data_IF_599779577013
#
_entry.id   IF_599779577013
#
_cell.length_a   1.000
_cell.length_b   1.000
_cell.length_c   1.000
_cell.angle_alpha   90.00
_cell.angle_beta   90.00
_cell.angle_gamma   90.00
#
_symmetry.space_group_name_H-M   'P 1'
#
loop_
_entity.id
_entity.type
_entity.pdbx_description
1 polymer ?
#
# COMPACT_ATOMS: atom_id res chain seq x y z
N UNK A 1 13.26 -1.13 -15.05
CA UNK A 1 12.69 -0.31 -13.39
C UNK A 1 12.66 -1.94 -13.01
N UNK A 2 13.75 -2.17 -11.95
CA UNK A 2 13.54 -3.15 -10.98
C UNK A 2 13.13 -3.36 -9.82
N UNK A 3 12.09 -3.99 -9.43
CA UNK A 3 11.59 -4.40 -8.43
C UNK A 3 11.89 -5.29 -7.42
N UNK A 4 11.41 -5.03 -6.04
CA UNK A 4 12.11 -5.83 -5.35
C UNK A 4 10.99 -6.09 -4.58
N UNK A 5 10.38 -7.51 -3.98
CA UNK A 5 9.40 -7.55 -3.01
C UNK A 5 9.52 -8.56 -1.95
N UNK A 6 8.96 -7.96 -0.88
CA UNK A 6 9.71 -8.74 0.25
C UNK A 6 9.31 -9.83 1.04
N UNK A 7 9.90 -10.70 1.22
CA UNK A 7 9.06 -12.49 1.53
C UNK A 7 9.60 -11.81 3.32
N UNK A 8 8.70 -11.74 4.13
CA UNK A 8 8.37 -12.41 5.42
C UNK A 8 7.66 -13.71 6.01
N UNK A 9 8.41 -14.43 6.81
CA UNK A 9 7.50 -15.64 7.00
C UNK A 9 5.86 -14.92 7.51
N UNK A 10 5.11 -15.85 6.70
CA UNK A 10 3.72 -15.59 6.83
C UNK A 10 3.09 -14.52 5.82
N UNK A 11 4.18 -13.99 5.21
CA UNK A 11 3.21 -13.25 3.65
C UNK A 11 2.95 -13.70 2.76
N UNK A 12 1.80 -13.98 1.93
CA UNK A 12 1.36 -14.19 1.23
C UNK A 12 0.69 -13.86 0.13
N UNK A 13 0.87 -12.78 -0.15
CA UNK A 13 0.53 -11.69 -0.98
C UNK A 13 1.70 -11.47 -1.96
N UNK A 14 2.82 -11.53 -1.40
CA UNK A 14 4.15 -11.74 -2.48
C UNK A 14 4.19 -12.26 -3.77
N UNK A 15 3.59 -13.50 -3.86
CA UNK A 15 3.33 -14.06 -4.92
C UNK A 15 2.30 -13.52 -5.99
N UNK A 16 1.70 -12.73 -5.08
CA UNK A 16 0.67 -11.43 -6.64
C UNK A 16 1.48 -10.82 -6.61
N UNK A 17 1.93 -9.90 -6.16
CA UNK A 17 2.91 -8.85 -6.14
C UNK A 17 3.77 -9.18 -7.22
N UNK A 18 4.28 -10.27 -7.10
CA UNK A 18 5.72 -10.73 -7.99
C UNK A 18 5.12 -10.98 -9.82
N UNK A 19 3.79 -11.65 -9.76
CA UNK A 19 3.01 -11.82 -10.78
C UNK A 19 2.49 -10.91 -11.64
N UNK A 20 1.89 -9.86 -10.67
CA UNK A 20 1.94 -8.48 -11.31
C UNK A 20 2.73 -7.72 -12.17
N UNK A 21 3.89 -7.96 -11.15
CA UNK A 21 5.24 -6.71 -11.88
C UNK A 21 5.86 -7.78 -13.06
N UNK A 22 5.98 -9.02 -12.86
CA UNK A 22 6.62 -9.66 -13.66
C UNK A 22 5.82 -10.01 -15.23
N UNK A 23 4.57 -10.52 -14.83
CA UNK A 23 3.39 -10.90 -15.89
C UNK A 23 3.04 -9.85 -16.71
N UNK A 24 2.10 -9.10 -15.87
CA UNK A 24 1.38 -7.97 -16.03
C UNK A 24 2.12 -6.36 -16.59
N UNK A 25 2.80 -5.73 -15.62
CA UNK A 25 3.50 -4.97 -15.99
C UNK A 25 4.85 -5.53 -16.72
N UNK A 26 5.39 -6.50 -16.73
CA UNK A 26 6.48 -7.22 -17.91
C UNK A 26 7.80 -6.07 -17.26
N UNK A 27 8.17 -5.69 -16.00
CA UNK A 27 9.11 -5.96 -15.41
C UNK A 27 10.58 -6.62 -14.88
N UNK A 28 11.73 -5.99 -14.87
CA UNK A 28 12.41 -6.64 -13.99
C UNK A 28 12.01 -7.01 -12.12
N UNK A 29 11.97 -8.37 -11.86
CA UNK A 29 11.20 -8.64 -10.43
C UNK A 29 12.27 -9.71 -9.91
N UNK A 30 12.54 -9.16 -8.63
CA UNK A 30 13.11 -10.45 -7.21
C UNK A 30 13.02 -10.06 -6.37
N UNK A 31 12.78 -11.57 -5.32
CA UNK A 31 12.45 -11.54 -3.74
C UNK A 31 13.38 -10.97 -3.15
N UNK A 32 13.45 -10.11 -1.97
CA UNK A 32 13.76 -9.85 -1.25
C UNK A 32 13.81 -10.65 0.70
N UNK A 33 14.48 -11.17 0.62
CA UNK A 33 14.52 -11.89 2.07
C UNK A 33 14.57 -11.51 2.99
N UNK A 34 13.52 -11.12 4.11
CA UNK A 34 13.81 -10.47 4.94
C UNK A 34 14.72 -10.29 6.43
N UNK A 35 15.63 -10.94 6.23
CA UNK A 35 16.97 -11.69 7.27
C UNK A 35 17.94 -10.94 6.48
N UNK A 36 17.79 -10.23 4.90
CA UNK A 36 18.87 -9.65 3.97
C UNK A 36 18.70 -8.17 4.14
N UNK A 37 20.14 -7.47 4.29
CA UNK A 37 20.04 -6.29 4.11
C UNK A 37 20.57 -5.86 2.64
N UNK A 38 20.91 -6.73 1.58
CA UNK A 38 20.41 -6.27 0.56
C UNK A 38 19.55 -6.38 -0.35
N UNK A 39 19.67 -5.25 -0.60
CA UNK A 39 18.25 -4.80 -1.94
C UNK A 39 18.14 -5.08 -3.06
N UNK A 40 19.17 -5.73 -3.81
CA UNK A 40 19.96 -5.74 -5.04
C UNK A 40 19.81 -5.09 -6.09
N UNK A 41 20.00 -3.63 -5.60
CA UNK A 41 19.93 -2.67 -6.46
C UNK A 41 18.33 -2.36 -7.06
N UNK A 42 17.35 -2.87 -6.45
CA UNK A 42 16.45 -2.50 -6.82
C UNK A 42 15.77 -1.01 -6.87
N UNK A 43 15.08 -0.54 -7.52
CA UNK A 43 14.51 1.07 -8.29
C UNK A 43 13.45 1.01 -7.19
N UNK A 44 12.67 0.15 -6.88
CA UNK A 44 11.30 0.06 -6.19
C UNK A 44 10.85 -1.22 -5.51
N UNK A 45 10.68 -0.66 -4.52
CA UNK A 45 10.29 -2.13 -3.32
C UNK A 45 8.59 -2.08 -2.40
N UNK A 46 8.37 -3.43 -2.55
CA UNK A 46 7.09 -3.55 -2.65
C UNK A 46 7.17 -4.35 -0.70
N UNK A 47 6.27 -3.77 -0.20
CA UNK A 47 6.42 -4.55 0.78
C UNK A 47 4.53 -5.20 0.88
N UNK A 48 4.47 -6.33 0.75
CA UNK A 48 3.36 -6.97 0.53
C UNK A 48 2.33 -7.22 1.59
N UNK A 49 1.42 -8.31 1.51
CA UNK A 49 -0.19 -8.05 2.21
C UNK A 49 0.43 -9.24 3.09
N UNK A 50 -0.35 -9.75 3.51
CA UNK A 50 -0.82 -11.20 4.42
C UNK A 50 -0.63 -10.81 6.09
N UNK A 51 0.23 -11.81 6.41
CA UNK A 51 0.18 -12.35 8.11
C UNK A 51 1.72 -12.63 8.25
N UNK A 52 2.15 -11.41 8.10
CA UNK A 52 4.09 -10.93 8.31
C UNK A 52 4.61 -11.99 10.07
N UNK A 53 4.97 -12.77 9.95
CA UNK A 53 4.98 -13.08 11.52
C UNK A 53 4.44 -13.96 12.55
N UNK A 54 2.27 -14.13 11.64
CA UNK A 54 1.19 -14.83 11.84
C UNK A 54 0.51 -13.51 12.98
N UNK A 55 0.87 -11.96 12.62
CA UNK A 55 0.49 -11.62 13.07
C UNK A 55 0.78 -11.06 14.95
N UNK A 56 1.65 -11.87 15.25
CA UNK A 56 2.12 -11.39 16.93
C UNK A 56 2.28 -10.31 16.94
N UNK A 57 1.49 -10.21 18.77
CA UNK A 57 1.63 -8.81 19.28
C UNK A 57 0.59 -7.85 18.50
N UNK A 58 0.61 -7.85 17.40
CA UNK A 58 -0.09 -7.06 16.24
C UNK A 58 0.70 -6.98 14.94
N UNK A 59 -0.50 -6.43 14.35
CA UNK A 59 0.33 -6.93 12.72
C UNK A 59 0.98 -5.57 12.35
N UNK A 60 2.51 -6.09 11.91
CA UNK A 60 3.25 -5.90 11.09
C UNK A 60 4.53 -5.20 12.42
N UNK A 61 4.40 -5.51 13.85
CA UNK A 61 5.00 -5.26 15.03
C UNK A 61 6.33 -5.34 15.07
N UNK A 62 6.34 -7.28 14.61
CA UNK A 62 7.49 -8.17 14.78
C UNK A 62 8.32 -7.36 13.57
N UNK A 63 7.61 -7.66 12.18
CA UNK A 63 7.82 -6.99 10.91
C UNK A 63 9.09 -6.25 10.99
N UNK A 64 8.57 -5.23 11.25
CA UNK A 64 9.60 -3.67 11.68
C UNK A 64 11.25 -3.68 11.95
N UNK A 65 11.15 -5.02 12.74
CA UNK A 65 12.32 -5.08 12.94
C UNK A 65 13.68 -6.08 11.81
N UNK A 66 13.17 -6.56 11.03
CA UNK A 66 13.13 -7.56 10.28
C UNK A 66 14.50 -6.76 9.15
N UNK A 67 15.84 -7.58 9.35
CA UNK A 67 17.33 -6.13 8.83
C UNK A 67 16.80 -5.49 7.42
N UNK A 68 15.85 -6.51 6.49
CA UNK A 68 15.32 -5.61 5.12
C UNK A 68 14.81 -4.22 5.66
N UNK A 69 14.02 -4.09 6.57
CA UNK A 69 13.44 -2.85 6.85
C UNK A 69 14.11 -1.66 7.31
N UNK A 70 15.18 -1.91 7.89
CA UNK A 70 16.43 -1.30 8.19
C UNK A 70 16.73 -0.61 6.88
N UNK A 71 17.19 -1.72 5.60
CA UNK A 71 17.80 -1.36 4.75
C UNK A 71 16.45 -0.50 3.24
N UNK A 72 15.67 -0.62 3.93
CA UNK A 72 14.00 -0.11 3.43
C UNK A 72 13.86 1.34 3.64
N UNK A 73 14.22 1.50 4.87
CA UNK A 73 14.22 3.01 5.26
C UNK A 73 14.99 3.78 5.13
N UNK A 74 16.40 3.27 5.04
CA UNK A 74 17.11 4.29 4.50
C UNK A 74 17.04 4.58 3.23
N UNK A 75 16.83 3.19 2.49
CA UNK A 75 16.22 3.64 0.82
C UNK A 75 15.47 4.23 0.21
N UNK A 76 14.30 4.42 1.43
CA UNK A 76 13.17 5.68 1.06
C UNK A 76 13.48 6.77 1.53
N UNK A 77 14.64 6.93 2.71
CA UNK A 77 15.03 8.41 2.94
C UNK A 77 16.17 9.04 2.41
N UNK A 78 17.00 8.42 1.09
CA UNK A 78 17.05 8.35 0.41
C UNK A 78 16.26 9.07 -1.03
N UNK A 79 15.25 8.65 -1.08
CA UNK A 79 14.06 8.57 -2.26
C UNK A 79 13.40 7.46 -3.07
N UNK A 80 13.92 6.79 -2.83
CA UNK A 80 13.67 5.55 -3.38
C UNK A 80 11.96 5.23 -3.46
N UNK A 81 11.83 4.07 -4.08
CA UNK A 81 10.18 4.15 -4.08
C UNK A 81 9.90 3.09 -3.23
N UNK A 82 8.81 3.16 -2.31
CA UNK A 82 8.04 1.89 -1.37
C UNK A 82 6.14 2.01 -1.74
N UNK A 83 6.29 0.68 -1.59
CA UNK A 83 4.90 0.58 -1.85
C UNK A 83 4.44 -0.29 -0.96
N UNK A 84 3.68 -0.34 -0.02
CA UNK A 84 2.99 -1.08 1.50
C UNK A 84 1.61 -1.39 0.90
N UNK A 85 1.10 -3.05 0.87
CA UNK A 85 0.29 -3.20 0.55
C UNK A 85 -0.59 -4.03 1.51
N UNK A 86 -1.42 -3.25 2.51
CA UNK A 86 -2.75 -4.25 3.12
C UNK A 86 -1.62 -4.28 4.43
N UNK A 87 -1.15 -5.27 4.78
CA UNK A 87 0.14 -5.80 5.98
C UNK A 87 1.34 -4.79 5.80
N UNK A 88 1.53 -4.85 4.18
CA UNK A 88 2.93 -3.54 4.06
C UNK A 88 2.12 -2.55 4.68
N UNK A 89 1.54 -1.95 4.74
CA UNK A 89 0.91 -0.95 4.91
C UNK A 89 1.07 -0.65 6.70
N UNK A 90 0.53 -1.37 7.53
CA UNK A 90 0.64 -1.56 8.54
C UNK A 90 1.88 -1.83 8.80
N UNK A 91 3.34 -2.17 8.58
CA UNK A 91 4.52 -2.30 8.60
C UNK A 91 5.46 -1.52 8.59
N UNK A 92 4.44 -0.44 7.13
CA UNK A 92 5.27 0.66 7.35
C UNK A 92 4.58 1.86 8.26
N UNK A 93 3.49 1.93 8.86
CA UNK A 93 3.30 2.71 9.90
C UNK A 93 4.11 2.17 11.29
N UNK A 94 4.31 0.92 11.23
CA UNK A 94 4.35 -0.10 12.40
C UNK A 94 6.25 0.96 12.70
N UNK A 95 7.07 1.12 11.48
CA UNK A 95 8.24 1.18 11.56
C UNK A 95 8.82 2.92 11.59
N UNK A 96 7.12 3.58 11.58
CA UNK A 96 7.43 4.92 11.39
C UNK A 96 7.45 5.74 9.96
N UNK A 97 7.79 4.79 8.81
CA UNK A 97 7.92 5.57 7.78
C UNK A 97 6.69 6.34 6.88
N UNK A 98 5.30 5.43 7.85
CA UNK A 98 3.97 6.68 7.61
C UNK A 98 4.02 6.47 8.90
N UNK A 99 2.88 8.03 9.30
CA UNK A 99 2.43 7.91 10.52
C UNK A 99 0.99 7.38 10.45
N UNK A 100 0.56 7.37 11.77
CA UNK A 100 -0.61 6.72 12.61
C UNK A 100 -0.33 5.17 12.68
N UNK A 101 -1.86 4.62 12.93
CA UNK A 101 -1.57 3.03 12.99
C UNK A 101 -2.79 2.05 12.16
N UNK A 102 -2.79 1.19 11.91
CA UNK A 102 -4.21 0.44 11.41
C UNK A 102 -4.94 -0.52 12.43
N UNK A 103 -5.79 -0.32 12.93
CA UNK A 103 -6.51 -0.84 13.93
C UNK A 103 -7.20 -1.70 13.29
N UNK A 104 -7.91 -2.54 14.27
CA UNK A 104 -9.13 -3.64 14.29
C UNK A 104 -10.42 -2.65 13.69
N UNK A 105 -10.66 -3.40 12.70
CA UNK A 105 -12.08 -3.14 12.21
C UNK A 105 -13.39 -2.95 13.21
N UNK A 106 -14.03 -1.67 13.00
CA UNK A 106 -15.16 -1.46 14.24
C UNK A 106 -16.11 -2.75 13.85
N UNK A 107 -16.74 -3.50 13.03
CA UNK A 107 -16.82 -4.19 13.45
C UNK A 107 -16.48 -5.39 13.80
N UNK A 108 -15.19 -5.76 14.70
CA UNK A 108 -14.43 -6.79 15.02
C UNK A 108 -14.27 -8.08 13.93
N UNK A 109 -14.84 -7.94 12.57
CA UNK A 109 -14.67 -8.89 11.69
C UNK A 109 -13.63 -8.81 10.40
N UNK A 110 -13.38 -9.91 10.26
CA UNK A 110 -12.45 -10.28 8.67
C UNK A 110 -13.51 -9.69 7.82
N UNK A 111 -12.95 -8.52 6.73
CA UNK A 111 -13.85 -8.04 5.80
C UNK A 111 -13.29 -8.21 4.33
N UNK A 112 -13.42 -8.92 3.20
CA UNK A 112 -13.00 -9.30 1.92
C UNK A 112 -13.93 -9.25 0.94
N UNK A 113 -13.75 -8.11 0.24
CA UNK A 113 -15.07 -7.85 -0.75
C UNK A 113 -13.98 -6.64 -1.42
N UNK A 114 -14.75 -6.49 -2.79
CA UNK A 114 -14.36 -5.54 -3.44
C UNK A 114 -14.71 -4.46 -2.80
N UNK A 115 -14.03 -2.90 -2.91
CA UNK A 115 -14.53 -1.33 -2.64
C UNK A 115 -13.92 -0.29 -3.40
N UNK A 116 -14.81 0.20 -3.54
CA UNK A 116 -14.37 1.43 -4.12
C UNK A 116 -13.54 2.98 -3.47
N UNK A 117 -12.47 3.49 -4.08
CA UNK A 117 -11.29 4.21 -3.66
C UNK A 117 -11.58 5.02 -4.66
N UNK A 118 -11.86 6.46 -4.14
CA UNK A 118 -11.08 8.12 -4.64
C UNK A 118 -10.18 8.00 -4.45
N UNK A 119 -9.33 8.13 -5.78
CA UNK A 119 -7.91 8.98 -5.77
C UNK A 119 -8.66 10.16 -5.33
N UNK A 120 -7.48 10.70 -4.15
CA UNK A 120 -7.52 12.29 -3.74
C UNK A 120 -6.25 12.90 -4.56
N UNK A 121 -5.29 12.47 -4.77
CA UNK A 121 -3.82 12.74 -4.72
C UNK A 121 -3.55 11.97 -6.34
N UNK A 122 -4.02 12.62 -7.60
CA UNK A 122 -3.00 11.83 -8.19
C UNK A 122 -1.26 12.49 -9.15
N UNK A 123 -0.85 13.45 -8.15
CA UNK A 123 0.32 13.94 -7.63
C UNK A 123 1.51 12.97 -7.22
N UNK A 124 1.26 11.91 -7.61
CA UNK A 124 2.42 11.06 -6.51
C UNK A 124 2.91 10.23 -7.49
N UNK A 125 4.27 9.48 -7.54
CA UNK A 125 4.76 8.22 -8.39
C UNK A 125 3.73 7.25 -8.76
N UNK A 126 2.87 6.88 -7.63
CA UNK A 126 2.11 6.05 -7.48
C UNK A 126 0.41 5.99 -8.30
N UNK A 127 0.24 7.01 -8.46
CA UNK A 127 -1.10 7.50 -9.63
C UNK A 127 -1.01 8.13 -10.37
N UNK A 128 0.27 8.31 -11.03
CA UNK A 128 0.48 9.40 -11.99
C UNK A 128 -0.58 8.67 -13.57
N UNK A 129 -0.51 7.59 -13.57
CA UNK A 129 -1.82 6.81 -14.17
C UNK A 129 -3.58 7.38 -14.11
N UNK A 130 -3.54 7.74 -12.62
CA UNK A 130 -4.82 8.05 -12.27
C UNK A 130 -5.28 9.27 -12.78
N UNK A 131 -6.67 9.76 -12.71
CA UNK A 131 -7.25 11.05 -12.73
C UNK A 131 -7.78 11.77 -11.33
N UNK A 132 -7.08 13.13 -10.80
CA UNK A 132 -8.08 13.60 -9.78
C UNK A 132 -9.56 13.08 -9.40
N UNK A 133 -10.42 12.39 -8.51
CA UNK A 133 -11.61 11.94 -8.39
C UNK A 133 -12.03 10.95 -9.26
N UNK A 134 -10.92 10.16 -9.81
CA UNK A 134 -11.18 8.98 -10.17
C UNK A 134 -11.42 7.68 -9.02
N UNK A 135 -13.07 6.96 -9.85
CA UNK A 135 -13.08 6.13 -8.62
C UNK A 135 -12.40 5.03 -9.33
N UNK A 136 -11.87 3.56 -8.42
CA UNK A 136 -11.03 2.51 -8.95
C UNK A 136 -11.70 1.31 -7.81
N UNK A 137 -12.10 0.48 -8.33
CA UNK A 137 -12.80 -0.99 -8.06
C UNK A 137 -11.31 -1.75 -7.35
N UNK A 138 -11.06 -2.06 -6.01
CA UNK A 138 -9.82 -2.61 -5.98
C UNK A 138 -10.22 -3.15 -4.56
N UNK A 139 -10.06 -5.09 -3.79
CA UNK A 139 -10.22 -5.71 -3.64
C UNK A 139 -9.29 -5.29 -2.36
N UNK A 140 -10.53 -5.67 -0.79
CA UNK A 140 -9.39 -5.47 0.86
C UNK A 140 -9.79 -7.17 0.96
N UNK A 141 -9.00 -7.18 2.11
CA UNK A 141 -8.87 -8.45 3.09
C UNK A 141 -8.17 -8.51 3.89
N UNK A 142 -9.00 -7.82 4.90
CA UNK A 142 -8.32 -7.72 6.62
C UNK A 142 -9.39 -7.69 7.56
N UNK A 143 -8.80 -7.87 8.97
CA UNK A 143 -9.35 -7.38 10.21
C UNK A 143 -9.12 -6.07 10.54
N UNK A 144 -7.59 -6.00 10.47
CA UNK A 144 -7.09 -4.65 11.03
C UNK A 144 -6.99 -3.67 9.91
N UNK A 145 -7.48 -3.08 8.92
CA UNK A 145 -7.24 -1.84 8.22
C UNK A 145 -8.15 -0.61 8.48
N UNK A 146 -8.70 -0.54 9.75
CA UNK A 146 -9.11 1.01 10.41
C UNK A 146 -7.95 2.08 10.54
N UNK A 147 -7.61 2.74 9.72
CA UNK A 147 -6.43 3.75 9.80
C UNK A 147 -7.09 4.84 11.04
N UNK A 148 -5.98 5.27 11.77
CA UNK A 148 -6.45 5.83 13.25
C UNK A 148 -4.84 6.90 13.09
N UNK A 149 -5.16 7.86 13.22
CA UNK A 149 -4.20 8.82 13.68
C UNK A 149 -5.01 10.19 14.75
N UNK A 150 -3.62 11.18 15.58
CA UNK A 150 -4.13 11.96 16.02
C UNK A 150 -4.58 13.10 15.40
N UNK A 151 -5.17 14.46 15.64
CA UNK A 151 -5.92 15.09 15.12
C UNK A 151 -4.30 16.51 14.65
N UNK A 152 -3.72 16.52 15.04
CA UNK A 152 -2.63 16.90 14.83
C UNK A 152 -1.89 16.26 13.48
N UNK A 153 -1.36 15.17 13.12
CA UNK A 153 -1.13 14.21 12.34
C UNK A 153 -2.12 13.94 11.07
N UNK A 154 -3.45 14.33 11.35
CA UNK A 154 -4.49 13.99 10.69
C UNK A 154 -4.66 15.78 9.66
N UNK A 155 -4.15 16.68 10.30
CA UNK A 155 -3.91 18.45 9.68
C UNK A 155 -3.08 18.35 8.55
N UNK A 156 -1.80 17.42 9.31
CA UNK A 156 -0.67 17.24 8.53
C UNK A 156 -1.00 16.97 7.00
N UNK A 157 -1.59 15.29 7.32
CA UNK A 157 -1.98 14.78 6.03
C UNK A 157 -2.58 15.42 4.88
N UNK A 158 -3.61 16.31 5.80
CA UNK A 158 -4.50 17.20 4.76
C UNK A 158 -4.03 17.92 3.90
N UNK A 159 -3.00 19.10 4.99
CA UNK A 159 -2.54 20.35 4.53
C UNK A 159 -1.34 20.07 3.46
N UNK A 160 -0.91 18.61 3.45
CA UNK A 160 0.23 18.62 2.57
C UNK A 160 0.00 17.37 1.67
N UNK A 161 -1.45 17.21 1.32
CA UNK A 161 -1.99 16.28 0.34
C UNK A 161 -1.64 15.12 0.54
N UNK A 162 -1.10 14.34 1.78
CA UNK A 162 -0.43 12.99 1.60
C UNK A 162 -2.01 11.57 1.33
N UNK A 163 -2.91 11.67 1.66
CA UNK A 163 -4.09 11.11 1.83
C UNK A 163 -4.67 10.91 0.50
N UNK A 164 -3.77 9.94 -0.21
CA UNK A 164 -4.36 9.51 -1.42
C UNK A 164 -5.04 8.71 -2.43
N UNK A 165 -5.79 7.94 -1.50
CA UNK A 165 -7.20 7.22 -1.46
C UNK A 165 -8.04 7.35 -0.09
N UNK A 166 -9.16 7.47 -0.30
CA UNK A 166 -10.52 7.31 0.38
C UNK A 166 -11.46 6.00 -0.55
N UNK A 167 -11.80 5.66 0.66
CA UNK A 167 -13.19 4.43 0.56
C UNK A 167 -14.74 5.44 0.23
N UNK A 168 -15.42 5.08 -0.87
CA UNK A 168 -15.80 6.10 -1.43
C UNK A 168 -17.27 4.94 -2.13
N UNK A 169 -18.21 5.89 -2.44
CA UNK A 169 -19.46 5.27 -3.31
C UNK A 169 -18.66 4.83 -4.54
N UNK A 170 -19.64 4.10 -5.33
CA UNK A 170 -19.47 3.85 -6.89
C UNK A 170 -19.52 5.02 -7.52
N UNK A 171 -20.52 6.26 -7.00
CA UNK A 171 -20.50 7.60 -7.58
C UNK A 171 -18.91 8.24 -7.22
N UNK A 172 -18.64 8.00 -6.11
CA UNK A 172 -17.40 8.86 -5.90
C UNK A 172 -17.58 9.83 -4.91
N UNK A 173 -19.13 9.58 -3.75
CA UNK A 173 -19.36 10.10 -2.97
C UNK A 173 -18.40 9.56 -1.58
N UNK A 174 -18.10 10.25 -0.70
CA UNK A 174 -17.37 9.84 0.34
C UNK A 174 -18.85 9.80 1.68
N UNK A 175 -18.99 8.27 1.86
CA UNK A 175 -20.33 8.08 2.83
C UNK A 175 -19.82 6.77 3.94
N UNK A 176 -20.56 6.76 5.13
CA UNK A 176 -20.20 6.38 6.14
C UNK A 176 -20.18 4.52 5.72
N UNK A 177 -21.34 4.39 4.84
CA UNK A 177 -21.69 2.99 4.09
C UNK A 177 -20.22 2.75 3.33
N UNK A 178 -19.93 3.25 2.29
CA UNK A 178 -18.55 2.95 1.92
C UNK A 178 -17.52 2.54 2.83
N UNK A 179 -17.45 3.03 3.60
CA UNK A 179 -16.33 2.95 4.83
C UNK A 179 -16.79 1.48 5.37
N UNK A 180 -15.51 0.53 5.01
CA UNK A 180 -15.27 -1.32 5.07
C UNK A 180 -15.27 -1.58 6.46
N UNK A 181 -14.29 -0.04 7.53
CA UNK A 181 -13.50 -0.87 8.21
C UNK A 181 -13.45 0.46 9.51
N UNK A 182 -14.14 1.63 8.98
CA UNK A 182 -14.22 2.55 9.93
C UNK A 182 -13.00 3.58 9.88
N UNK A 183 -12.19 3.43 9.34
CA UNK A 183 -11.10 4.35 8.75
C UNK A 183 -10.97 5.62 9.37
N UNK A 184 -10.09 5.97 9.99
CA UNK A 184 -10.51 8.16 10.08
C UNK A 184 -10.84 8.36 8.44
N UNK A 185 -11.79 9.54 8.49
CA UNK A 185 -12.14 10.35 7.22
C UNK A 185 -12.02 9.49 5.88
N UNK A 186 -12.41 7.76 6.47
CA UNK A 186 -12.58 7.14 4.73
C UNK A 186 -10.71 6.66 4.26
N UNK A 187 -9.91 7.44 5.18
CA UNK A 187 -8.41 6.90 4.39
C UNK A 187 -8.69 5.93 4.02
N UNK A 188 -8.03 5.46 3.00
CA UNK A 188 -7.54 3.70 2.35
C UNK A 188 -6.13 3.69 1.99
N UNK A 189 -5.65 4.91 2.11
CA UNK A 189 -3.94 4.76 1.45
C UNK A 189 -3.47 6.26 2.04
N UNK A 190 -2.47 6.48 2.22
CA UNK A 190 -1.72 7.38 2.72
C UNK A 190 -0.13 7.25 2.18
N UNK A 191 0.34 8.88 1.57
CA UNK A 191 1.82 8.81 1.35
C UNK A 191 2.46 9.42 2.21
N UNK A 192 4.45 9.48 2.00
CA UNK A 192 5.11 10.63 2.90
C UNK A 192 5.12 11.19 2.37
N UNK A 193 5.40 12.60 3.41
CA UNK A 193 5.71 13.98 3.05
C UNK A 193 6.59 14.38 1.65
N UNK A 194 7.32 13.00 1.32
CA UNK A 194 8.45 13.19 -0.30
C UNK A 194 7.23 12.24 -1.00
N UNK A 195 6.39 11.80 -1.34
CA UNK A 195 5.49 11.08 -2.07
C UNK A 195 6.04 9.59 -2.45
N UNK A 196 7.39 9.77 -2.14
CA UNK A 196 7.91 8.03 -2.60
C UNK A 196 7.95 7.22 -2.02
N UNK A 197 7.10 7.25 -0.70
CA UNK A 197 6.44 5.83 0.38
C UNK A 197 4.94 6.22 0.19
N UNK A 198 4.31 4.92 -0.45
CA UNK A 198 2.78 5.04 -0.58
C UNK A 198 2.37 3.40 0.98
N UNK A 199 1.74 3.55 1.38
CA UNK A 199 0.74 2.79 2.24
C UNK A 199 -0.54 2.60 1.75
N UNK A 200 -1.33 1.32 1.24
CA UNK A 200 -2.94 1.56 1.01
C UNK A 200 -3.27 0.10 1.60
N UNK A 201 -4.18 0.17 2.01
CA UNK A 201 -5.18 -0.98 2.47
C UNK A 201 -5.56 -2.04 1.27
N UNK A 202 -6.30 -1.77 0.65
CA UNK A 202 -6.78 -2.47 -0.67
C UNK A 202 -5.36 -3.14 -1.39
N UNK A 203 -5.72 -4.17 -2.26
CA UNK A 203 -4.73 -4.90 -2.96
C UNK A 203 -4.58 -4.92 -4.62
N UNK A 204 -3.54 -3.80 -5.20
CA UNK A 204 -3.95 -3.48 -6.31
C UNK A 204 -3.46 -4.84 -7.25
N UNK A 205 -3.02 -5.54 -7.09
CA UNK A 205 -2.09 -6.57 -7.25
C UNK A 205 -3.42 -7.85 -7.04
N UNK A 206 -4.19 -7.66 -6.88
CA UNK A 206 -5.65 -8.67 -6.88
C UNK A 206 -6.54 -8.28 -8.03
N UNK A 207 -5.91 -7.09 -8.83
CA UNK A 207 -7.01 -6.00 -9.32
C UNK A 207 -6.10 -5.60 -10.80
N UNK A 208 -5.34 -6.66 -11.57
CA UNK A 208 -4.33 -6.31 -11.98
C UNK A 208 -4.43 -6.73 -13.89
N UNK A 209 -5.59 -7.93 -13.44
CA UNK A 209 -5.79 -8.51 -14.78
C UNK A 209 -6.95 -9.05 -14.72
N UNK A 210 -7.73 -9.11 -16.04
CA UNK A 210 -9.15 -9.59 -16.26
C UNK A 210 -9.62 -10.83 -15.54
N UNK A 211 -8.79 -11.60 -15.39
CA UNK A 211 -8.84 -13.02 -14.69
C UNK A 211 -8.98 -12.65 -13.16
N UNK A 212 -8.57 -11.74 -13.12
CA UNK A 212 -8.76 -11.24 -11.43
C UNK A 212 -10.15 -10.68 -11.21
N UNK A 213 -11.01 -10.46 -12.12
CA UNK A 213 -12.14 -9.86 -11.81
C UNK A 213 -12.02 -8.38 -12.09
N UNK A 214 -10.86 -7.72 -12.58
CA UNK A 214 -10.72 -6.13 -12.23
C UNK A 214 -9.17 -6.06 -13.16
N UNK A 215 -9.15 -4.52 -13.57
CA UNK A 215 -7.89 -4.29 -14.21
C UNK A 215 -7.53 -2.66 -13.54
N UNK A 216 -8.04 -2.72 -12.68
CA UNK A 216 -8.03 -1.16 -12.02
C UNK A 216 -6.91 -0.80 -10.84
N UNK A 217 -6.68 -1.85 -10.35
CA UNK A 217 -5.33 -1.81 -9.62
C UNK A 217 -3.85 -2.04 -10.48
N UNK A 218 -3.64 -2.40 -11.43
CA UNK A 218 -2.81 -2.25 -12.60
C UNK A 218 -2.69 -0.30 -12.60
N UNK A 219 -3.15 0.28 -12.60
CA UNK A 219 -2.69 1.84 -12.69
C UNK A 219 -1.42 2.05 -11.49
N UNK A 220 -1.85 1.42 -10.70
CA UNK A 220 -0.80 2.11 -9.42
C UNK A 220 0.60 1.23 -9.98
N UNK A 221 1.16 0.30 -10.15
CA UNK A 221 2.14 -0.12 -10.67
C UNK A 221 2.43 0.13 -12.02
N UNK A 222 1.47 0.38 -13.16
CA UNK A 222 2.14 1.67 -14.50
C UNK A 222 2.39 3.09 -13.65
N UNK A 223 1.55 3.44 -12.93
CA UNK A 223 2.07 4.96 -12.36
C UNK A 223 3.91 4.48 -11.57
N UNK A 224 4.06 3.96 -11.17
CA UNK A 224 5.01 3.46 -10.76
C UNK A 224 6.22 3.39 -11.88
N UNK A 225 5.87 2.56 -12.97
CA UNK A 225 6.62 2.03 -14.18
C UNK A 225 6.70 3.82 -14.59
N UNK A 226 5.92 4.30 -14.83
CA UNK A 226 6.08 5.59 -15.61
C UNK A 226 6.61 6.77 -14.73
N UNK A 227 6.84 7.11 -13.55
CA UNK A 227 7.18 7.77 -12.50
C UNK A 227 8.89 7.62 -12.77
N UNK A 228 9.46 6.04 -13.24
CA UNK A 228 10.48 5.78 -13.42
C UNK A 228 11.02 6.29 -14.90
N UNK A 229 10.23 6.13 -15.89
CA UNK A 229 10.96 7.14 -17.22
C UNK A 229 11.06 7.80 -17.17
N UNK A 230 10.53 9.44 -16.98
CA UNK A 230 10.84 10.48 -16.44
C UNK A 230 12.22 10.69 -15.88
N UNK A 231 13.29 10.03 -14.89
CA UNK A 231 13.94 10.98 -14.75
C UNK A 231 15.46 10.04 -15.15
#
# INVERSE_FOLDING_TARGET
>A
MKFGVIIFPGSNCDHDAYWTIQQVARQPVTFLWHESHDLENCDAIIVPGGFAYGDYLRTGAIAKFSPVMESVRKFAEDGGLVLGICNGFQILCESGLLPGALMRNVGLKYVCKPVQLRVENAETPFTGACRPGEVLTIPIGHMEGNYFCDQATLAELKRNQQIVFRYCSPTGEITAEANPNGSLEHIAGICSPGRNVLGMMPHPERASEPQLGGVEGFKIFESLVGAMAVK
#
